data_IF_516942740294
#
_entry.id   IF_516942740294
#
_cell.length_a   1.000
_cell.length_b   1.000
_cell.length_c   1.000
_cell.angle_alpha   90.00
_cell.angle_beta   90.00
_cell.angle_gamma   90.00
#
_symmetry.space_group_name_H-M   'P 1'
#
loop_
_entity.id
_entity.type
_entity.pdbx_description
1 polymer ?
#
# COMPACT_ATOMS: atom_id res chain seq x y z
N UNK A 1 -3.95 33.11 -0.04
CA UNK A 1 -2.72 31.95 0.60
C UNK A 1 -2.87 31.07 0.48
N UNK A 2 -2.39 30.15 -0.53
CA UNK A 2 -2.67 28.77 -0.16
C UNK A 2 -1.46 28.45 0.47
N UNK A 3 -1.51 27.99 1.76
CA UNK A 3 -0.40 27.19 2.46
C UNK A 3 -0.74 25.83 3.06
N UNK A 4 0.59 25.09 1.70
CA UNK A 4 0.45 23.16 1.37
C UNK A 4 1.39 23.76 2.67
N UNK A 5 0.46 23.19 3.73
CA UNK A 5 1.21 22.47 4.80
C UNK A 5 2.28 21.08 4.46
N UNK A 6 3.58 21.14 5.00
CA UNK A 6 4.07 20.31 4.43
C UNK A 6 3.89 18.66 5.04
N UNK A 7 2.87 18.29 3.71
CA UNK A 7 3.03 16.59 3.91
C UNK A 7 4.18 16.20 4.21
N UNK A 8 3.60 15.42 4.76
CA UNK A 8 4.88 14.12 5.02
C UNK A 8 4.19 12.58 4.80
N UNK A 9 4.25 11.60 3.89
CA UNK A 9 3.24 10.52 3.18
C UNK A 9 4.42 9.46 3.55
N UNK A 10 4.19 8.53 3.28
CA UNK A 10 4.83 6.75 3.69
C UNK A 10 3.83 5.86 3.28
N UNK A 11 5.12 5.08 2.52
CA UNK A 11 4.00 3.82 1.32
C UNK A 11 5.07 2.47 2.09
N UNK A 12 3.96 2.07 2.60
CA UNK A 12 4.16 0.67 3.13
C UNK A 12 3.83 -0.40 1.79
N UNK A 13 4.57 -1.66 2.03
CA UNK A 13 4.63 -2.48 0.95
C UNK A 13 4.90 -3.52 1.85
N UNK A 14 3.14 -4.39 1.84
CA UNK A 14 3.39 -5.82 2.30
C UNK A 14 4.10 -7.17 1.09
N UNK A 15 4.73 -8.31 2.20
CA UNK A 15 5.27 -8.98 1.43
C UNK A 15 5.31 -10.26 2.39
N UNK A 16 5.06 -11.34 1.67
CA UNK A 16 5.04 -12.69 2.30
C UNK A 16 6.08 -13.57 1.56
N UNK A 17 6.92 -14.83 2.85
CA UNK A 17 7.56 -15.67 2.11
C UNK A 17 6.66 -17.14 1.90
N UNK A 18 7.13 -18.03 1.20
CA UNK A 18 6.39 -19.53 1.29
C UNK A 18 6.22 -19.97 2.61
N UNK A 19 6.64 -19.79 3.51
CA UNK A 19 6.63 -19.98 4.95
C UNK A 19 5.29 -19.39 5.73
N UNK A 20 4.83 -18.63 4.73
CA UNK A 20 3.93 -17.64 5.41
C UNK A 20 4.40 -16.31 6.14
N UNK A 21 6.02 -15.94 6.49
CA UNK A 21 6.39 -14.91 7.24
C UNK A 21 6.50 -13.73 6.38
N UNK A 22 5.91 -12.60 7.16
CA UNK A 22 5.36 -11.84 6.78
C UNK A 22 6.45 -10.46 6.46
N UNK A 23 6.66 -9.55 5.65
CA UNK A 23 7.46 -7.91 5.96
C UNK A 23 6.86 -7.20 5.48
N UNK A 24 7.46 -6.20 5.73
CA UNK A 24 6.63 -4.62 5.83
C UNK A 24 7.52 -3.92 5.36
N UNK A 25 7.53 -3.18 4.07
CA UNK A 25 8.90 -2.69 3.63
C UNK A 25 7.93 -0.71 3.93
N UNK A 26 8.93 0.28 4.77
CA UNK A 26 8.18 1.05 4.49
C UNK A 26 9.29 2.33 3.80
N UNK A 27 8.85 3.06 3.08
CA UNK A 27 9.23 4.42 2.15
C UNK A 27 8.74 5.44 2.37
N UNK A 28 9.11 6.16 2.56
CA UNK A 28 9.19 7.71 2.93
C UNK A 28 8.62 8.47 1.48
N UNK A 29 7.77 9.22 1.02
CA UNK A 29 7.76 9.86 -0.16
C UNK A 29 8.06 11.45 0.16
N UNK A 30 8.64 11.59 -1.07
CA UNK A 30 9.05 13.07 -1.37
C UNK A 30 7.95 14.32 -0.49
N UNK A 31 9.05 14.92 0.52
CA UNK A 31 8.35 15.97 1.34
C UNK A 31 7.51 16.78 0.73
N UNK A 32 6.42 17.55 1.31
CA UNK A 32 5.94 19.08 0.61
C UNK A 32 5.26 18.78 -0.72
N UNK A 33 5.31 17.37 -1.18
CA UNK A 33 4.68 17.39 -2.69
C UNK A 33 3.52 16.10 -2.75
N UNK A 34 2.64 16.08 -3.34
CA UNK A 34 2.13 15.36 -3.51
C UNK A 34 2.12 14.65 -4.75
N UNK A 35 2.23 12.96 -4.06
CA UNK A 35 2.79 12.18 -5.34
C UNK A 35 2.28 11.79 -6.71
N UNK A 36 2.99 11.77 -7.64
CA UNK A 36 2.19 11.60 -8.88
C UNK A 36 2.37 9.90 -9.32
N UNK A 37 1.47 9.67 -9.94
CA UNK A 37 1.59 8.18 -10.42
C UNK A 37 3.06 7.11 -10.74
N UNK A 38 3.93 8.04 -11.11
CA UNK A 38 5.21 7.69 -11.57
C UNK A 38 6.14 7.36 -10.21
N UNK A 39 5.93 8.42 -9.92
CA UNK A 39 6.71 8.73 -8.42
C UNK A 39 6.21 7.12 -7.34
N UNK A 40 5.17 6.98 -7.25
CA UNK A 40 4.24 5.74 -6.60
C UNK A 40 5.17 4.57 -6.83
N UNK A 41 4.78 4.54 -8.44
CA UNK A 41 5.47 3.13 -8.85
C UNK A 41 6.81 2.75 -9.13
N UNK A 42 7.57 4.07 -9.27
CA UNK A 42 8.97 4.02 -8.56
C UNK A 42 9.34 4.02 -7.62
N UNK A 43 8.31 4.37 -6.69
CA UNK A 43 8.84 3.76 -4.94
C UNK A 43 8.66 2.51 -4.49
N UNK A 44 7.43 1.70 -5.41
CA UNK A 44 6.87 0.71 -5.34
C UNK A 44 7.79 -0.63 -5.67
N UNK A 45 8.53 -0.04 -6.73
CA UNK A 45 9.69 -0.92 -7.57
C UNK A 45 11.00 -0.94 -6.44
N UNK A 46 11.43 0.38 -6.03
CA UNK A 46 12.48 0.21 -4.99
C UNK A 46 12.13 0.05 -3.88
N UNK A 47 11.09 -0.49 -3.43
CA UNK A 47 10.49 -1.71 -2.26
C UNK A 47 10.70 -2.77 -2.55
N UNK A 48 10.28 -3.35 -3.88
CA UNK A 48 9.82 -4.75 -4.34
C UNK A 48 11.38 -5.16 -4.47
N UNK A 49 12.29 -4.07 -5.07
CA UNK A 49 14.07 -4.30 -5.26
C UNK A 49 14.50 -4.33 -3.59
N UNK A 50 14.02 -4.13 -2.75
CA UNK A 50 14.73 -4.02 -1.36
C UNK A 50 14.26 -5.58 -0.50
N UNK A 51 13.25 -6.28 -0.78
CA UNK A 51 12.74 -7.50 -0.38
C UNK A 51 13.64 -8.69 -0.68
N UNK A 52 13.96 -9.29 0.91
CA UNK A 52 14.79 -10.66 0.26
C UNK A 52 14.53 -11.43 -0.51
N UNK A 53 14.76 -12.27 -1.08
CA UNK A 53 14.81 -13.28 -2.70
C UNK A 53 13.75 -14.37 -2.14
N UNK A 54 13.35 -14.10 -0.97
CA UNK A 54 12.18 -15.71 -0.47
C UNK A 54 11.24 -15.16 -0.51
N UNK A 55 11.10 -13.65 -0.29
CA UNK A 55 9.59 -12.86 -0.04
C UNK A 55 9.39 -11.92 -1.53
N UNK A 56 7.98 -11.87 -1.61
CA UNK A 56 7.23 -11.48 -2.88
C UNK A 56 5.93 -10.52 -2.14
N UNK A 57 5.53 -9.67 -2.92
CA UNK A 57 4.47 -8.83 -2.91
C UNK A 57 3.12 -9.53 -2.43
N UNK A 58 2.37 -9.27 -1.20
CA UNK A 58 0.96 -9.70 -0.84
C UNK A 58 0.36 -9.33 -2.29
N UNK A 59 -0.49 -10.50 -2.53
CA UNK A 59 -1.61 -10.32 -3.49
C UNK A 59 -2.46 -9.33 -2.82
N UNK A 60 -3.93 -9.29 -3.13
CA UNK A 60 -4.96 -8.75 -2.66
C UNK A 60 -5.47 -9.01 -1.66
N UNK A 61 -5.81 -10.51 -1.40
CA UNK A 61 -6.70 -11.41 -0.13
C UNK A 61 -5.58 -11.97 0.59
N UNK A 62 -3.89 -11.82 0.60
CA UNK A 62 -3.06 -11.57 1.35
C UNK A 62 -2.81 -10.64 1.92
N UNK A 63 -2.79 -9.19 1.54
CA UNK A 63 -2.61 -8.43 2.03
C UNK A 63 -4.07 -7.44 3.22
N UNK A 64 -5.10 -7.72 2.60
CA UNK A 64 -6.32 -7.63 3.45
C UNK A 64 -6.55 -8.22 4.37
N UNK A 65 -6.10 -9.61 4.52
CA UNK A 65 -6.10 -10.64 5.95
C UNK A 65 -4.87 -10.07 6.68
N UNK A 66 -4.01 -9.94 5.76
CA UNK A 66 -2.74 -9.11 7.05
C UNK A 66 -3.13 -7.79 7.53
N UNK A 67 -3.86 -6.95 6.73
CA UNK A 67 -4.31 -5.47 7.27
C UNK A 67 -4.79 -5.82 8.27
N UNK A 68 -5.84 -6.69 8.50
CA UNK A 68 -7.09 -7.21 9.45
C UNK A 68 -6.95 -7.53 10.71
N UNK A 69 -5.69 -8.17 10.74
CA UNK A 69 -4.85 -8.94 11.73
C UNK A 69 -3.86 -7.88 12.35
N UNK A 70 -3.54 -6.87 11.58
CA UNK A 70 -2.89 -5.84 12.60
C UNK A 70 -3.30 -5.17 13.05
N UNK A 71 -4.53 -4.58 12.35
CA UNK A 71 -5.55 -3.79 12.68
C UNK A 71 -6.56 -3.78 13.99
N UNK A 72 -6.95 -5.02 13.75
CA UNK A 72 -7.81 -5.79 14.59
C UNK A 72 -7.88 -6.88 15.31
N UNK A 73 -6.41 -7.70 15.13
CA UNK A 73 -6.32 -8.48 15.58
C UNK A 73 -7.16 -10.04 15.68
N UNK A 74 -7.84 -9.50 14.43
CA UNK A 74 -8.62 -10.96 13.73
C UNK A 74 -7.83 -12.19 13.28
N UNK A 75 -8.10 -13.38 13.97
CA UNK A 75 -8.02 -14.30 13.18
C UNK A 75 -8.73 -15.05 11.92
N UNK A 76 -10.04 -14.44 11.74
CA UNK A 76 -11.04 -14.47 10.46
C UNK A 76 -10.26 -14.45 9.19
N UNK A 77 -10.16 -15.41 8.49
CA UNK A 77 -9.99 -15.18 7.05
C UNK A 77 -11.59 -14.46 6.48
N UNK A 78 -11.26 -13.31 6.03
CA UNK A 78 -12.62 -12.84 4.99
C UNK A 78 -12.29 -12.94 3.86
N UNK A 79 -13.62 -13.01 3.30
CA UNK A 79 -13.91 -13.48 1.84
C UNK A 79 -13.30 -11.93 1.52
N UNK A 80 -12.35 -11.79 0.48
CA UNK A 80 -12.24 -10.75 -0.12
C UNK A 80 -12.84 -10.56 -1.44
N UNK A 81 -13.75 -9.27 -1.32
CA UNK A 81 -14.60 -9.09 -1.95
C UNK A 81 -13.75 -8.70 -3.33
N UNK A 82 -14.05 -9.59 -5.04
CA UNK A 82 -13.58 -8.94 -6.03
C UNK A 82 -12.07 -10.33 -6.39
N UNK A 83 -11.35 -10.00 -7.43
CA UNK A 83 -10.75 -10.38 -8.06
C UNK A 83 -8.90 -11.06 -6.87
N UNK A 84 -8.23 -11.86 -6.88
CA UNK A 84 -7.25 -12.06 -6.20
C UNK A 84 -5.94 -10.93 -6.40
N UNK A 85 -5.95 -10.20 -7.80
CA UNK A 85 -4.93 -9.10 -7.95
C UNK A 85 -5.29 -7.74 -7.81
N UNK A 86 -5.01 -6.86 -7.29
CA UNK A 86 -5.09 -5.60 -7.13
C UNK A 86 -4.97 -5.12 -8.43
N UNK A 87 -6.52 -4.47 -9.15
CA UNK A 87 -7.00 -3.90 -10.31
C UNK A 87 -6.18 -2.60 -10.48
N UNK A 88 -5.31 -2.68 -11.83
CA UNK A 88 -5.08 -1.08 -12.42
C UNK A 88 -6.20 -0.40 -12.55
N UNK A 89 -7.41 -0.41 -12.00
CA UNK A 89 -8.25 0.13 -11.59
C UNK A 89 -8.29 1.48 -10.22
N UNK A 90 -7.77 2.52 -10.54
CA UNK A 90 -7.15 3.94 -9.70
C UNK A 90 -8.48 4.16 -9.45
N UNK A 91 -9.02 4.09 -8.28
CA UNK A 91 -10.27 4.85 -7.42
C UNK A 91 -9.40 6.53 -7.04
N UNK A 92 -10.00 6.78 -8.35
CA UNK A 92 -9.86 8.74 -8.66
C UNK A 92 -10.66 9.07 -7.66
N UNK A 93 -9.92 9.46 -6.65
CA UNK A 93 -10.93 10.31 -5.83
C UNK A 93 -11.15 11.76 -6.30
N UNK A 94 -12.68 11.26 -6.56
CA UNK A 94 -13.59 12.69 -6.89
C UNK A 94 -13.17 13.69 -6.13
N UNK A 95 -12.51 15.16 -7.05
CA UNK A 95 -12.47 16.06 -6.53
C UNK A 95 -13.73 16.76 -5.89
N UNK A 96 -14.70 16.29 -6.23
CA UNK A 96 -16.40 17.16 -5.51
C UNK A 96 -16.34 16.71 -4.04
N UNK A 97 -15.62 16.20 -2.91
CA UNK A 97 -15.84 15.46 -2.06
C UNK A 97 -15.12 16.59 -1.01
N UNK A 98 -14.00 17.86 -1.22
CA UNK A 98 -13.62 18.25 0.08
C UNK A 98 -14.24 20.21 0.13
N UNK A 99 -15.68 19.75 -0.28
CA UNK A 99 -16.19 21.03 0.23
C UNK A 99 -17.65 20.55 1.05
N UNK A 100 -17.34 20.67 2.53
CA UNK A 100 -18.32 20.69 3.22
C UNK A 100 -17.87 20.76 4.77
#
# INVERSE_FOLDING_TARGET
MKMNAPIKLEMKVYAVNKDGQQAIVTMSLPLGQYPTRSTLEKIFKDAEGHLPDDFRVMNKSEFFNAYLQEEYGTTEKFATPGSREFTDDVIEMDESGAEG
#
